data_IF_404358940156
#
_entry.id   IF_404358940156
#
_cell.length_a   1.000
_cell.length_b   1.000
_cell.length_c   1.000
_cell.angle_alpha   90.00
_cell.angle_beta   90.00
_cell.angle_gamma   90.00
#
_symmetry.space_group_name_H-M   'P 1'
#
loop_
_entity.id
_entity.type
_entity.pdbx_description
1 polymer ?
#
# COMPACT_ATOMS: atom_id res chain seq x y z
N UNK A 1 -14.16 1.57 -31.45
CA UNK A 1 -13.29 1.43 -30.03
C UNK A 1 -13.40 3.22 -29.78
N UNK A 2 -14.52 3.65 -28.57
CA UNK A 2 -14.28 5.16 -28.75
C UNK A 2 -12.99 5.19 -27.87
N UNK A 3 -12.51 6.47 -28.16
CA UNK A 3 -10.74 6.92 -27.87
C UNK A 3 -11.28 8.01 -26.55
N UNK A 4 -11.32 6.86 -25.18
CA UNK A 4 -11.95 8.13 -24.27
C UNK A 4 -10.37 8.75 -23.89
N UNK A 5 -9.31 8.54 -24.34
CA UNK A 5 -8.32 9.48 -24.51
C UNK A 5 -7.97 10.33 -25.21
N UNK A 6 -8.05 11.56 -24.58
CA UNK A 6 -7.94 12.83 -25.77
C UNK A 6 -6.39 13.31 -26.10
N UNK A 7 -6.50 13.45 -27.30
CA UNK A 7 -4.78 13.77 -27.46
C UNK A 7 -4.14 15.23 -27.29
N UNK A 8 -5.29 16.06 -27.52
CA UNK A 8 -4.69 17.52 -27.02
C UNK A 8 -5.97 17.63 -26.05
N UNK A 9 -5.59 19.44 -25.52
CA UNK A 9 -6.62 19.84 -24.86
C UNK A 9 -7.55 20.48 -25.04
N UNK A 10 -8.92 19.72 -24.31
CA UNK A 10 -10.34 20.45 -24.93
C UNK A 10 -10.62 21.76 -24.56
N UNK A 11 -10.36 22.81 -25.29
CA UNK A 11 -10.77 24.24 -25.18
C UNK A 11 -11.98 24.05 -24.92
N UNK A 12 -12.54 24.95 -24.31
CA UNK A 12 -13.89 25.58 -23.62
C UNK A 12 -14.72 24.45 -22.84
N UNK A 13 -14.22 23.46 -22.12
CA UNK A 13 -14.48 22.31 -21.41
C UNK A 13 -13.70 22.25 -19.95
N UNK A 14 -14.89 21.63 -18.73
CA UNK A 14 -14.43 21.57 -18.11
C UNK A 14 -13.64 20.23 -17.94
N UNK A 15 -12.27 20.29 -17.41
CA UNK A 15 -11.56 19.45 -16.77
C UNK A 15 -10.97 19.20 -15.46
N UNK A 16 -11.63 18.33 -14.58
CA UNK A 16 -10.79 17.84 -13.73
C UNK A 16 -9.52 17.76 -13.56
N UNK A 17 -9.07 18.11 -12.53
CA UNK A 17 -7.50 17.40 -12.26
C UNK A 17 -7.46 16.90 -10.86
N UNK A 18 -6.94 15.78 -10.63
CA UNK A 18 -6.41 15.22 -9.39
C UNK A 18 -5.14 16.29 -9.43
N UNK A 19 -5.45 17.33 -7.81
CA UNK A 19 -4.05 18.40 -7.54
C UNK A 19 -3.77 18.07 -6.28
N UNK A 20 -2.71 18.10 -6.39
CA UNK A 20 -1.65 18.06 -5.32
C UNK A 20 -0.94 19.15 -4.35
N UNK A 21 -0.96 20.42 -5.39
CA UNK A 21 -0.54 21.90 -4.86
C UNK A 21 0.76 21.55 -5.32
N UNK A 22 1.91 20.63 -5.79
CA UNK A 22 2.86 20.29 -6.43
C UNK A 22 2.79 21.37 -7.74
N UNK A 23 4.41 21.10 -8.08
CA UNK A 23 4.90 22.00 -9.48
C UNK A 23 4.02 21.50 -10.66
N UNK A 24 4.01 20.22 -10.99
CA UNK A 24 3.43 19.83 -11.84
C UNK A 24 2.04 20.13 -12.44
N UNK A 25 1.12 19.84 -10.83
CA UNK A 25 -0.38 20.35 -11.31
C UNK A 25 -0.56 21.73 -10.66
N UNK A 26 0.17 22.70 -10.65
CA UNK A 26 0.16 23.88 -10.22
C UNK A 26 0.36 24.39 -11.88
N UNK A 27 1.38 24.00 -12.83
CA UNK A 27 1.73 24.48 -13.93
C UNK A 27 0.54 24.01 -14.96
N UNK A 28 0.18 22.80 -14.62
CA UNK A 28 -1.12 22.22 -15.61
C UNK A 28 -2.37 22.98 -15.58
N UNK A 29 -3.05 23.18 -14.22
CA UNK A 29 -3.72 24.48 -13.88
C UNK A 29 -3.76 25.06 -14.81
N UNK A 30 -2.71 25.93 -14.30
CA UNK A 30 -2.83 27.69 -15.11
C UNK A 30 -2.16 27.06 -16.52
N UNK A 31 -1.88 26.54 -17.31
CA UNK A 31 -1.40 26.07 -18.34
C UNK A 31 -2.75 25.83 -19.38
N UNK A 32 -3.83 25.16 -18.59
CA UNK A 32 -5.07 24.68 -18.80
C UNK A 32 -5.68 25.74 -19.27
N UNK A 33 -5.51 26.94 -18.13
CA UNK A 33 -6.69 28.27 -18.03
C UNK A 33 -6.38 29.13 -19.26
N UNK A 34 -4.75 29.29 -19.05
CA UNK A 34 -4.42 30.30 -20.38
C UNK A 34 -4.73 29.58 -21.95
N UNK A 35 -4.60 28.57 -21.69
CA UNK A 35 -5.14 27.82 -23.15
C UNK A 35 -7.06 27.54 -23.32
N UNK A 36 -7.52 28.45 -22.45
CA UNK A 36 -8.33 28.25 -22.87
C UNK A 36 -9.54 27.02 -22.32
N UNK A 37 -9.45 26.02 -21.36
CA UNK A 37 -9.86 25.01 -21.22
C UNK A 37 -10.62 25.74 -19.42
N UNK A 38 -11.35 25.00 -18.94
CA UNK A 38 -11.66 25.38 -17.81
C UNK A 38 -11.37 24.20 -16.46
N UNK A 39 -10.22 24.62 -16.05
CA UNK A 39 -10.03 23.48 -15.07
C UNK A 39 -10.65 23.85 -13.60
N UNK A 40 -10.64 22.51 -13.07
CA UNK A 40 -11.57 22.15 -11.69
C UNK A 40 -10.46 20.86 -11.44
N UNK A 41 -10.30 21.68 -10.30
CA UNK A 41 -9.00 21.19 -9.07
C UNK A 41 -9.43 19.96 -8.17
N UNK A 42 -9.60 18.98 -8.16
CA UNK A 42 -9.82 17.72 -6.70
C UNK A 42 -8.82 17.65 -5.85
N UNK A 43 -8.27 17.55 -4.59
CA UNK A 43 -7.73 16.74 -4.21
C UNK A 43 -8.38 16.21 -2.71
N UNK A 44 -7.39 14.99 -2.83
CA UNK A 44 -7.99 13.73 -2.18
C UNK A 44 -6.79 13.80 -0.15
N UNK A 45 -7.60 14.19 0.54
CA UNK A 45 -7.15 14.15 1.82
C UNK A 45 -7.44 13.00 2.66
N UNK A 46 -6.17 12.12 2.06
CA UNK A 46 -5.56 10.97 2.61
C UNK A 46 -4.83 10.98 4.06
N UNK A 47 -4.75 12.00 4.67
CA UNK A 47 -3.84 12.04 6.16
C UNK A 47 -2.49 11.81 5.49
N UNK A 48 -2.25 12.88 4.75
CA UNK A 48 -0.64 12.97 3.91
C UNK A 48 0.18 13.41 5.92
N UNK A 49 1.36 13.00 6.55
CA UNK A 49 2.10 13.36 7.37
C UNK A 49 2.81 14.42 7.28
N UNK A 50 3.17 14.88 5.84
CA UNK A 50 3.75 15.92 5.46
C UNK A 50 3.32 17.20 4.73
N UNK A 51 1.74 17.07 5.27
CA UNK A 51 0.96 18.34 4.72
C UNK A 51 0.31 18.79 5.95
N UNK A 52 0.47 20.25 6.17
CA UNK A 52 0.32 20.91 7.40
C UNK A 52 -0.88 21.72 7.46
N UNK A 53 -1.10 22.00 5.91
CA UNK A 53 -2.60 23.09 5.86
C UNK A 53 -3.34 22.38 4.34
N UNK A 54 -4.35 21.41 5.08
CA UNK A 54 -4.88 20.97 4.08
C UNK A 54 -5.75 22.03 2.99
N UNK A 55 -6.38 23.10 4.01
CA UNK A 55 -7.04 24.05 3.32
C UNK A 55 -6.32 25.21 2.30
N UNK A 56 -4.98 25.45 2.59
CA UNK A 56 -3.98 25.67 1.56
C UNK A 56 -4.10 25.24 0.12
N UNK A 57 -4.24 24.03 -0.05
CA UNK A 57 -4.31 23.54 -1.49
C UNK A 57 -5.61 24.18 -2.48
N UNK A 58 -6.68 23.78 -1.74
CA UNK A 58 -7.87 24.35 -2.95
C UNK A 58 -7.84 25.78 -3.07
N UNK A 59 -7.13 27.01 -2.32
CA UNK A 59 -6.82 28.17 -2.28
C UNK A 59 -5.74 28.19 -3.32
N UNK A 60 -4.18 27.69 -3.41
CA UNK A 60 -3.89 27.16 -4.31
C UNK A 60 -4.38 27.48 -5.52
N UNK A 61 -4.92 25.70 -6.00
CA UNK A 61 -6.02 26.10 -7.26
C UNK A 61 -6.44 26.70 -7.67
N UNK A 62 -7.20 27.52 -6.92
CA UNK A 62 -8.02 28.82 -7.10
C UNK A 62 -7.06 29.95 -7.65
N UNK A 63 -6.07 30.24 -6.77
CA UNK A 63 -5.11 31.32 -7.42
C UNK A 63 -4.02 30.71 -9.04
N UNK A 64 -4.24 29.66 -9.23
CA UNK A 64 -3.83 29.08 -10.38
C UNK A 64 -4.63 29.02 -11.02
N UNK A 65 -5.83 29.54 -11.45
CA UNK A 65 -7.16 29.53 -11.65
C UNK A 65 -8.10 28.81 -11.96
N UNK A 66 -8.22 27.81 -11.21
CA UNK A 66 -9.11 26.06 -11.40
C UNK A 66 -10.71 26.91 -10.90
N UNK A 67 -11.35 26.75 -12.08
CA UNK A 67 -13.65 27.04 -11.69
C UNK A 67 -13.26 26.62 -10.57
N UNK A 68 -13.13 25.24 -10.45
CA UNK A 68 -13.85 24.37 -9.19
C UNK A 68 -12.33 23.97 -7.98
N UNK A 69 -12.30 24.30 -6.84
CA UNK A 69 -11.55 23.53 -6.17
C UNK A 69 -12.44 22.78 -5.05
N UNK A 70 -12.15 21.85 -4.82
CA UNK A 70 -13.09 20.70 -3.86
C UNK A 70 -11.40 19.96 -2.80
N UNK A 71 -11.72 19.84 -1.69
CA UNK A 71 -11.03 19.04 -0.93
C UNK A 71 -11.98 17.52 -0.55
N UNK A 72 -11.27 16.92 -0.75
CA UNK A 72 -12.59 15.49 -0.37
C UNK A 72 -11.41 14.48 0.64
N UNK A 73 -12.53 14.54 2.01
CA UNK A 73 -12.14 14.02 2.60
C UNK A 73 -12.02 11.94 2.55
N UNK A 74 -10.81 11.39 2.17
CA UNK A 74 -10.94 9.62 1.73
C UNK A 74 -10.70 9.12 3.18
N UNK A 75 -10.53 9.91 4.09
CA UNK A 75 -9.06 8.82 5.11
C UNK A 75 -9.91 7.59 5.67
N UNK A 76 -11.27 7.66 5.97
CA UNK A 76 -11.88 6.95 6.32
C UNK A 76 -11.88 5.84 5.45
N UNK A 77 -12.02 5.57 3.93
CA UNK A 77 -12.45 5.09 2.48
C UNK A 77 -10.81 4.49 3.21
N UNK A 78 -9.95 5.24 2.73
CA UNK A 78 -8.52 5.12 3.12
C UNK A 78 -8.02 3.51 3.93
N UNK A 79 -8.12 3.90 5.15
CA UNK A 79 -7.97 3.33 6.23
C UNK A 79 -9.18 1.71 6.10
N UNK A 80 -10.17 1.39 5.56
CA UNK A 80 -11.07 0.61 5.55
C UNK A 80 -10.21 -0.42 4.36
N UNK A 81 -9.96 0.00 2.88
CA UNK A 81 -9.17 -0.60 1.90
C UNK A 81 -7.76 -0.95 2.61
N UNK A 82 -6.91 -0.11 3.79
CA UNK A 82 -5.75 -0.85 4.57
C UNK A 82 -6.09 -1.61 5.05
N UNK A 83 -6.90 -1.63 5.72
CA UNK A 83 -7.71 -2.93 7.05
C UNK A 83 -7.87 -4.14 5.69
N UNK A 84 -8.49 -4.02 5.08
CA UNK A 84 -9.06 -5.10 3.77
C UNK A 84 -7.45 -5.84 3.34
N UNK A 85 -6.85 -4.70 2.90
CA UNK A 85 -5.31 -4.95 2.81
C UNK A 85 -4.61 -6.41 3.77
N UNK A 86 -4.40 -6.05 4.82
CA UNK A 86 -3.87 -6.73 5.97
C UNK A 86 -5.27 -7.80 5.95
N UNK A 87 -6.49 -7.90 6.03
CA UNK A 87 -7.22 -9.13 6.29
C UNK A 87 -6.76 -9.95 4.48
N UNK A 88 -6.42 -9.41 3.85
CA UNK A 88 -6.19 -10.46 2.75
C UNK A 88 -4.76 -11.30 2.22
N UNK A 89 -4.15 -10.42 3.42
CA UNK A 89 -2.34 -10.58 3.04
C UNK A 89 -1.94 -9.82 1.77
N UNK A 90 -2.80 -8.30 0.88
CA UNK A 90 -2.41 -8.30 -0.35
C UNK A 90 -1.18 -7.73 0.02
N UNK A 91 -0.07 -8.84 -0.12
CA UNK A 91 1.54 -7.83 -0.28
C UNK A 91 2.15 -8.72 -1.16
N UNK A 92 3.01 -8.25 -2.30
CA UNK A 92 3.50 -9.52 -3.18
C UNK A 92 4.65 -9.08 -2.72
N UNK A 93 5.59 -7.85 -2.54
CA UNK A 93 6.89 -7.40 -2.34
C UNK A 93 7.55 -7.43 -1.48
N UNK A 94 8.27 -8.27 -0.41
CA UNK A 94 8.89 -8.63 0.09
C UNK A 94 10.16 -9.25 0.16
N UNK A 95 11.22 -8.62 0.94
CA UNK A 95 12.48 -9.20 0.84
C UNK A 95 13.31 -9.34 2.08
N UNK A 96 13.68 -10.43 2.81
CA UNK A 96 14.28 -10.38 4.10
C UNK A 96 13.47 -10.33 5.56
N UNK A 97 12.28 -10.87 4.96
CA UNK A 97 11.07 -10.35 6.01
C UNK A 97 10.46 -9.09 6.24
N UNK A 98 10.73 -7.98 4.91
CA UNK A 98 10.61 -6.93 5.32
C UNK A 98 9.64 -6.84 3.64
N UNK A 99 8.02 -6.16 4.43
CA UNK A 99 7.24 -6.08 3.35
C UNK A 99 7.32 -4.75 2.64
N UNK A 100 6.60 -3.98 1.19
CA UNK A 100 5.89 -3.22 0.84
C UNK A 100 4.56 -3.99 1.19
N UNK A 101 3.79 -2.51 1.92
CA UNK A 101 2.15 -2.98 2.09
C UNK A 101 1.91 -2.20 1.08
N UNK A 102 1.93 -1.92 -0.06
CA UNK A 102 1.50 -1.30 -1.12
C UNK A 102 0.61 0.35 -0.68
N UNK A 103 0.91 1.03 0.00
CA UNK A 103 0.05 1.99 0.70
C UNK A 103 -0.08 2.82 -0.19
N UNK A 104 1.17 3.28 -1.83
CA UNK A 104 0.99 4.08 -2.19
C UNK A 104 -0.40 3.37 -3.24
N UNK A 105 -0.34 2.49 -3.95
CA UNK A 105 -1.43 1.99 -4.81
C UNK A 105 -2.92 1.58 -3.97
N UNK A 106 -2.93 1.64 -2.81
CA UNK A 106 -4.17 1.79 -1.88
C UNK A 106 -4.66 3.08 -1.96
N UNK A 107 -3.98 4.38 -1.66
CA UNK A 107 -3.82 5.89 -1.90
C UNK A 107 -4.44 5.94 -3.49
N UNK A 108 -3.92 5.77 -4.34
CA UNK A 108 -4.60 5.80 -5.68
C UNK A 108 -5.88 5.02 -5.91
N UNK A 109 -6.13 3.79 -5.69
CA UNK A 109 -7.42 3.17 -5.65
C UNK A 109 -8.26 4.62 -5.15
N UNK A 110 -8.37 4.95 -3.83
CA UNK A 110 -9.30 5.85 -2.97
C UNK A 110 -9.36 7.14 -3.91
N UNK A 111 -8.05 7.66 -4.16
CA UNK A 111 -8.23 8.57 -4.43
C UNK A 111 -8.74 8.72 -6.27
N UNK A 112 -8.78 7.93 -6.89
CA UNK A 112 -8.74 7.63 -8.20
C UNK A 112 -10.78 7.58 -8.69
N UNK A 113 -11.11 6.67 -7.71
CA UNK A 113 -12.77 6.70 -7.24
C UNK A 113 -13.06 7.84 -6.43
N UNK A 114 -13.04 8.31 -5.66
CA UNK A 114 -13.44 9.53 -4.68
C UNK A 114 -13.58 9.91 -5.29
N UNK A 115 -12.52 11.10 -6.15
CA UNK A 115 -12.13 12.18 -6.47
C UNK A 115 -13.24 12.07 -8.10
N UNK A 116 -13.29 11.44 -8.81
CA UNK A 116 -14.20 10.92 -9.85
C UNK A 116 -15.87 11.30 -9.92
N UNK A 117 -16.21 10.23 -8.25
CA UNK A 117 -17.37 10.83 -8.00
C UNK A 117 -17.36 12.19 -7.06
N UNK A 118 -16.72 13.06 -6.78
CA UNK A 118 -17.16 14.53 -6.67
C UNK A 118 -16.66 15.17 -7.97
N UNK A 119 -16.23 14.97 -8.93
CA UNK A 119 -16.54 15.14 -10.15
C UNK A 119 -17.44 15.08 -10.85
N UNK A 120 -18.18 14.35 -10.77
CA UNK A 120 -20.02 13.71 -11.22
C UNK A 120 -20.82 14.52 -10.82
N UNK A 121 -20.45 15.08 -9.20
CA UNK A 121 -21.21 15.85 -8.37
C UNK A 121 -21.33 17.22 -9.14
N UNK A 122 -20.38 17.66 -9.60
CA UNK A 122 -19.65 18.78 -9.88
C UNK A 122 -20.35 19.00 -11.55
N UNK A 123 -20.97 17.81 -12.35
CA UNK A 123 -20.98 17.72 -13.26
C UNK A 123 -19.79 18.02 -14.95
N UNK A 124 -18.52 17.78 -13.76
CA UNK A 124 -16.94 17.14 -14.73
C UNK A 124 -16.93 15.83 -15.41
N UNK A 125 -16.78 15.68 -16.53
CA UNK A 125 -16.67 14.39 -16.87
C UNK A 125 -15.57 14.12 -18.09
N UNK A 126 -14.22 15.16 -17.67
CA UNK A 126 -13.24 15.05 -17.98
C UNK A 126 -12.18 14.68 -16.85
N UNK A 127 -11.21 13.72 -16.72
CA UNK A 127 -10.49 13.45 -15.75
C UNK A 127 -9.13 13.79 -16.45
N UNK A 128 -8.30 14.26 -15.78
CA UNK A 128 -6.67 14.26 -15.74
C UNK A 128 -5.65 14.29 -14.11
N UNK A 129 -5.06 14.11 -14.22
CA UNK A 129 -3.48 14.24 -13.64
C UNK A 129 -2.49 14.96 -14.01
N UNK A 130 -1.64 14.52 -13.11
CA UNK A 130 0.08 15.01 -13.08
C UNK A 130 0.73 13.92 -13.54
N UNK A 131 0.80 12.62 -13.50
CA UNK A 131 1.25 11.28 -13.55
C UNK A 131 1.80 11.74 -15.12
N UNK A 132 3.35 10.75 -14.85
CA UNK A 132 4.40 10.94 -16.06
C UNK A 132 4.12 9.84 -16.90
N UNK A 133 4.33 9.69 -17.85
CA UNK A 133 4.05 8.23 -18.96
C UNK A 133 5.12 7.05 -18.36
N UNK A 134 6.15 7.60 -17.85
CA UNK A 134 6.89 6.60 -17.50
C UNK A 134 6.34 6.03 -15.96
N UNK A 135 5.46 6.48 -14.95
CA UNK A 135 5.33 6.10 -14.13
C UNK A 135 4.38 4.82 -14.02
N UNK A 136 4.01 4.39 -12.47
CA UNK A 136 2.97 3.38 -12.16
C UNK A 136 1.38 4.00 -12.49
N UNK A 137 1.40 5.72 -11.95
CA UNK A 137 0.14 6.16 -12.00
C UNK A 137 -0.26 6.35 -13.19
N UNK A 138 -0.11 6.80 -14.05
CA UNK A 138 -0.81 7.10 -15.12
C UNK A 138 -1.85 6.22 -15.17
N UNK A 139 -1.55 4.44 -15.43
CA UNK A 139 -2.50 3.74 -15.81
C UNK A 139 -3.46 3.43 -14.30
N UNK A 140 -3.33 3.35 -12.84
CA UNK A 140 -3.70 3.20 -11.84
C UNK A 140 -4.91 4.36 -12.15
N UNK A 141 -4.67 5.44 -12.13
CA UNK A 141 -5.80 6.57 -12.46
C UNK A 141 -6.69 6.40 -13.57
N UNK A 142 -5.89 6.18 -14.50
CA UNK A 142 -6.97 5.61 -16.29
C UNK A 142 -7.87 4.91 -15.44
N UNK A 143 -7.85 3.77 -14.99
CA UNK A 143 -8.52 2.30 -14.44
C UNK A 143 -9.33 2.74 -13.59
N UNK A 144 -8.92 3.21 -12.48
CA UNK A 144 -9.73 4.10 -11.38
C UNK A 144 -10.54 4.69 -11.77
N UNK A 145 -10.23 5.78 -12.48
CA UNK A 145 -11.19 6.88 -13.18
C UNK A 145 -12.36 6.03 -13.59
N UNK A 146 -12.25 4.96 -15.05
CA UNK A 146 -13.32 4.80 -16.24
C UNK A 146 -14.19 3.29 -14.63
N UNK A 147 -13.77 3.10 -13.88
CA UNK A 147 -14.50 2.11 -13.16
C UNK A 147 -15.04 2.68 -12.22
N UNK A 148 -14.95 4.22 -11.74
CA UNK A 148 -15.66 5.05 -11.05
C UNK A 148 -16.99 5.33 -12.24
N UNK A 149 -16.74 5.85 -13.46
CA UNK A 149 -17.34 6.67 -14.28
C UNK A 149 -16.81 6.03 -15.73
N UNK A 150 -17.48 5.11 -16.57
CA UNK A 150 -16.98 4.16 -17.93
C UNK A 150 -17.37 5.17 -18.85
N UNK A 151 -18.13 6.19 -18.62
CA UNK A 151 -18.38 7.25 -20.05
C UNK A 151 -17.07 8.50 -19.53
N UNK A 152 -16.24 8.46 -18.60
CA UNK A 152 -15.48 9.32 -18.85
C UNK A 152 -14.25 9.28 -19.87
N UNK A 153 -14.01 10.56 -20.13
CA UNK A 153 -13.13 10.82 -20.64
C UNK A 153 -11.85 11.36 -20.04
N UNK A 154 -10.68 11.42 -20.70
CA UNK A 154 -9.03 11.39 -20.12
C UNK A 154 -8.70 12.34 -20.80
N UNK A 155 -8.00 13.24 -20.07
CA UNK A 155 -7.07 14.17 -20.67
C UNK A 155 -5.98 14.46 -19.46
N UNK A 156 -4.62 13.82 -19.85
CA UNK A 156 -3.51 14.12 -19.45
C UNK A 156 -2.68 14.37 -19.79
N UNK A 157 -2.11 16.32 -19.35
CA UNK A 157 -1.04 17.15 -19.73
C UNK A 157 -0.17 16.33 -20.42
N UNK A 158 0.52 15.72 -19.56
CA UNK A 158 1.85 14.40 -20.02
C UNK A 158 1.44 13.24 -21.47
N UNK A 159 0.58 13.33 -21.74
CA UNK A 159 0.43 13.17 -22.73
C UNK A 159 -0.28 13.99 -23.97
N UNK A 160 -0.03 15.26 -23.83
CA UNK A 160 -0.23 16.23 -24.76
C UNK A 160 1.21 16.82 -25.06
N UNK A 161 1.58 16.43 -26.69
CA UNK A 161 2.37 16.95 -27.15
C UNK A 161 2.71 18.49 -27.22
N UNK A 162 1.60 19.38 -26.65
CA UNK A 162 1.55 20.77 -26.76
C UNK A 162 2.22 21.38 -24.92
N UNK A 163 1.79 20.47 -24.74
CA UNK A 163 1.97 20.75 -23.20
C UNK A 163 4.29 20.62 -22.74
N UNK A 164 3.71 19.64 -23.65
CA UNK A 164 5.17 18.85 -23.16
C UNK A 164 6.37 19.47 -23.67
N UNK A 165 6.20 19.82 -25.41
CA UNK A 165 7.27 21.00 -25.78
C UNK A 165 6.74 22.61 -24.93
N UNK A 166 5.59 22.92 -24.30
CA UNK A 166 6.02 24.29 -23.47
C UNK A 166 6.54 23.80 -22.31
N UNK A 167 6.25 23.08 -21.42
CA UNK A 167 6.49 22.34 -19.94
C UNK A 167 7.12 21.07 -19.65
N UNK A 168 8.04 20.74 -20.38
CA UNK A 168 7.96 19.28 -20.67
C UNK A 168 9.23 19.12 -18.93
N UNK A 169 9.49 19.77 -18.85
CA UNK A 169 10.67 19.80 -17.06
C UNK A 169 10.35 20.74 -16.24
N UNK A 170 10.96 20.02 -15.30
CA UNK A 170 10.56 21.05 -13.70
C UNK A 170 11.07 22.32 -13.84
N UNK A 171 12.06 22.58 -14.77
CA UNK A 171 12.59 23.70 -14.96
C UNK A 171 11.71 24.45 -15.85
N UNK A 172 11.29 24.62 -16.94
CA UNK A 172 10.59 24.93 -17.44
C UNK A 172 9.24 25.59 -16.75
N UNK A 173 8.74 24.07 -16.16
CA UNK A 173 7.29 24.52 -15.10
C UNK A 173 7.48 25.51 -14.25
N UNK A 174 8.86 25.73 -13.48
CA UNK A 174 8.86 26.35 -12.62
C UNK A 174 9.21 27.90 -13.19
N UNK A 175 9.91 28.47 -14.33
CA UNK A 175 9.86 29.23 -15.01
C UNK A 175 8.73 30.19 -15.62
N UNK A 176 7.72 28.97 -16.51
CA UNK A 176 6.72 29.63 -16.44
C UNK A 176 5.59 30.11 -15.21
N UNK A 177 5.59 29.56 -14.36
CA UNK A 177 4.85 29.22 -13.17
C UNK A 177 5.69 31.29 -12.82
N UNK A 178 6.81 31.39 -12.58
CA UNK A 178 7.32 32.84 -11.91
C UNK A 178 6.91 34.23 -12.94
N UNK A 179 7.16 33.87 -14.71
CA UNK A 179 6.96 34.32 -15.62
C UNK A 179 4.85 34.80 -15.88
N UNK A 180 4.20 34.20 -15.16
CA UNK A 180 3.01 34.35 -14.91
C UNK A 180 2.85 35.10 -13.80
N UNK A 181 3.81 35.23 -12.82
CA UNK A 181 3.25 36.34 -11.68
C UNK A 181 3.14 35.42 -10.89
N UNK A 182 3.23 34.26 -10.81
CA UNK A 182 3.37 33.22 -9.46
C UNK A 182 4.63 32.96 -8.38
N UNK A 183 4.41 33.71 -7.21
CA UNK A 183 5.84 33.57 -6.49
C UNK A 183 6.02 31.59 -5.98
N UNK A 184 6.53 31.25 -7.00
CA UNK A 184 7.09 30.37 -6.96
C UNK A 184 8.61 29.82 -6.50
N UNK A 185 8.84 29.63 -5.39
CA UNK A 185 10.45 29.68 -5.01
C UNK A 185 10.89 27.98 -4.86
N UNK A 186 11.67 28.13 -6.49
CA UNK A 186 12.51 26.98 -6.96
C UNK A 186 12.79 26.05 -5.34
N UNK A 187 12.26 24.93 -4.93
CA UNK A 187 12.57 23.90 -4.14
C UNK A 187 14.11 23.32 -4.00
N UNK A 188 14.82 23.83 -3.05
CA UNK A 188 15.94 22.80 -2.81
C UNK A 188 15.95 21.73 -3.35
N UNK A 189 16.81 21.23 -4.44
CA UNK A 189 16.55 20.05 -5.13
C UNK A 189 16.91 19.09 -4.26
N UNK A 190 15.74 18.27 -3.82
CA UNK A 190 15.64 17.06 -3.02
C UNK A 190 16.53 15.86 -3.61
N UNK A 191 16.58 15.31 -2.50
CA UNK A 191 17.98 13.91 -3.00
C UNK A 191 17.17 12.87 -3.64
N UNK A 192 15.54 12.97 -3.36
CA UNK A 192 14.62 11.84 -3.41
C UNK A 192 13.13 12.67 -3.93
N UNK A 193 12.23 11.90 -4.02
CA UNK A 193 10.96 12.30 -4.21
C UNK A 193 10.03 11.43 -3.36
N UNK A 194 8.89 12.12 -2.28
CA UNK A 194 8.34 11.78 -1.24
C UNK A 194 6.46 11.41 -1.54
N UNK A 195 5.86 10.34 -1.71
CA UNK A 195 4.64 10.42 -1.83
C UNK A 195 4.22 9.84 -0.72
N UNK A 196 3.08 10.35 0.10
CA UNK A 196 2.49 9.94 1.34
C UNK A 196 0.70 10.09 1.70
N UNK A 197 0.51 9.06 2.00
CA UNK A 197 -0.82 8.84 2.94
C UNK A 197 -0.60 8.40 3.93
N UNK A 198 -1.70 8.24 5.26
CA UNK A 198 -1.87 7.48 6.59
C UNK A 198 -1.35 6.74 6.56
N UNK A 199 -1.35 5.67 5.17
CA UNK A 199 -1.13 3.93 5.55
C UNK A 199 0.41 3.90 5.46
N UNK A 200 1.31 4.99 4.42
CA UNK A 200 2.41 4.43 4.57
C UNK A 200 3.25 6.20 3.48
N UNK A 201 4.83 6.34 3.48
CA UNK A 201 5.03 6.79 2.77
C UNK A 201 6.23 5.79 1.88
N UNK A 202 6.31 6.49 0.55
CA UNK A 202 7.01 6.37 -0.62
C UNK A 202 7.95 7.07 -0.88
N UNK A 203 9.54 6.56 -0.77
CA UNK A 203 10.64 7.39 -1.11
C UNK A 203 11.48 6.84 -2.32
N UNK A 204 11.54 7.66 -3.14
CA UNK A 204 12.06 7.23 -4.48
C UNK A 204 12.97 8.31 -5.52
N UNK A 205 12.88 7.84 -6.40
CA UNK A 205 14.05 8.57 -7.73
C UNK A 205 15.29 9.37 -7.65
N UNK A 206 15.74 9.91 -8.60
CA UNK A 206 17.16 10.88 -7.88
C UNK A 206 18.03 9.55 -7.37
N UNK A 207 18.87 9.86 -6.13
CA UNK A 207 19.85 9.52 -5.62
C UNK A 207 19.48 8.24 -4.99
N UNK A 208 17.96 8.07 -4.55
CA UNK A 208 18.16 6.98 -4.24
C UNK A 208 17.81 5.62 -5.51
N UNK A 209 17.58 6.12 -6.85
CA UNK A 209 18.04 5.15 -8.42
C UNK A 209 19.29 4.15 -7.89
N UNK A 210 20.12 5.05 -7.76
CA UNK A 210 21.49 4.94 -7.17
C UNK A 210 21.43 3.28 -5.97
N UNK A 211 22.01 2.20 -6.61
CA UNK A 211 21.55 0.95 -5.87
C UNK A 211 22.72 0.82 -4.17
N UNK A 212 24.06 1.80 -4.24
CA UNK A 212 24.80 2.52 -3.35
C UNK A 212 24.61 3.38 -2.67
N UNK A 213 23.87 3.90 -2.57
CA UNK A 213 22.84 4.91 -1.74
C UNK A 213 21.95 4.27 -0.91
N UNK A 214 22.15 4.17 0.24
CA UNK A 214 21.56 3.26 1.63
C UNK A 214 20.32 3.79 1.86
N UNK A 215 19.82 3.37 2.96
CA UNK A 215 18.43 3.69 3.38
C UNK A 215 18.90 4.92 3.82
N UNK A 216 20.04 5.45 4.80
CA UNK A 216 20.46 6.41 5.90
C UNK A 216 20.57 7.71 4.93
N UNK A 217 20.02 7.80 3.64
CA UNK A 217 19.80 9.74 3.17
C UNK A 217 18.44 10.18 3.35
N UNK A 218 17.29 8.80 3.58
CA UNK A 218 15.95 9.18 3.81
C UNK A 218 16.18 10.17 5.53
N UNK A 219 15.30 10.75 5.12
CA UNK A 219 14.51 11.49 6.21
C UNK A 219 13.50 10.96 6.59
N UNK A 220 12.86 10.38 7.42
CA UNK A 220 11.25 9.64 7.76
C UNK A 220 10.64 10.42 8.64
N UNK A 221 9.66 10.65 7.72
CA UNK A 221 8.39 11.55 7.96
C UNK A 221 7.37 10.76 8.67
N UNK A 222 6.86 9.27 9.19
CA UNK A 222 6.15 9.11 9.73
C UNK A 222 6.83 8.19 11.12
N UNK A 223 8.38 8.03 11.04
CA UNK A 223 9.10 7.40 12.49
C UNK A 223 10.15 8.29 12.57
N UNK A 224 10.98 7.53 13.00
CA UNK A 224 12.14 7.36 13.29
C UNK A 224 13.59 6.92 12.34
N UNK A 225 14.43 7.87 12.18
CA UNK A 225 15.83 7.53 11.58
C UNK A 225 16.57 6.25 12.46
N UNK A 226 15.66 5.29 12.50
CA UNK A 226 16.36 4.43 13.94
C UNK A 226 17.47 3.63 13.33
N UNK A 227 17.94 3.82 12.22
CA UNK A 227 19.62 3.82 12.14
C UNK A 227 20.71 4.26 12.64
N UNK A 228 20.48 5.31 12.99
CA UNK A 228 21.34 6.85 13.54
C UNK A 228 21.83 6.56 14.97
N UNK A 229 22.86 6.59 15.66
CA UNK A 229 23.32 6.35 17.03
C UNK A 229 23.03 6.85 17.45
N UNK A 230 22.40 8.08 17.45
CA UNK A 230 21.71 9.30 18.28
C UNK A 230 20.61 8.63 18.79
N UNK A 231 19.66 8.53 17.80
CA UNK A 231 18.51 8.31 17.93
C UNK A 231 18.18 7.12 19.24
N UNK A 232 17.46 7.36 20.30
CA UNK A 232 17.56 6.69 21.08
C UNK A 232 15.55 5.79 21.00
N UNK A 233 16.10 4.13 21.32
CA UNK A 233 14.86 3.81 21.00
C UNK A 233 14.73 2.76 21.96
N UNK A 234 13.38 3.23 23.06
CA UNK A 234 13.11 2.40 24.31
C UNK A 234 12.61 0.96 23.40
N UNK A 235 12.48 -0.32 24.35
CA UNK A 235 11.37 -1.62 23.65
C UNK A 235 10.42 -1.13 24.85
N UNK A 236 8.90 -1.18 23.94
CA UNK A 236 7.97 -1.04 24.32
C UNK A 236 6.66 -1.88 24.10
N UNK A 237 6.05 -2.78 25.32
CA UNK A 237 4.82 -3.95 24.90
C UNK A 237 3.66 -3.12 24.60
N UNK A 238 3.16 -3.77 23.21
CA UNK A 238 2.32 -3.22 22.39
C UNK A 238 1.03 -4.58 22.83
N UNK A 239 0.14 -3.94 23.11
CA UNK A 239 -1.06 -5.13 22.64
C UNK A 239 -2.15 -4.82 21.47
N UNK A 240 -2.29 -5.85 20.74
CA UNK A 240 -3.08 -5.23 18.79
C UNK A 240 -4.28 -6.51 19.10
N UNK A 241 -5.65 -6.14 19.74
CA UNK A 241 -6.86 -6.59 19.43
C UNK A 241 -7.32 -6.76 18.07
N UNK A 242 -8.28 -7.74 17.34
CA UNK A 242 -9.20 -7.81 16.60
C UNK A 242 -10.05 -8.86 16.85
N UNK A 243 -11.04 -7.99 16.37
CA UNK A 243 -12.95 -8.40 16.51
C UNK A 243 -13.09 -9.13 14.70
N UNK A 244 -13.11 -10.57 14.50
CA UNK A 244 -13.29 -10.72 12.95
C UNK A 244 -12.62 -10.19 11.90
N UNK A 245 -11.10 -10.06 12.11
CA UNK A 245 -9.99 -9.52 11.24
C UNK A 245 -10.36 -8.07 10.86
N UNK A 246 -11.07 -7.05 12.01
CA UNK A 246 -10.62 -5.70 12.65
C UNK A 246 -10.12 -5.11 13.07
N UNK A 247 -9.23 -4.90 13.68
CA UNK A 247 -8.11 -3.83 14.71
C UNK A 247 -9.47 -3.24 15.16
N UNK A 248 -9.67 -3.27 16.65
CA UNK A 248 -10.68 -2.74 17.59
C UNK A 248 -9.87 -2.32 18.49
N UNK A 249 -8.86 -2.42 19.17
CA UNK A 249 -8.43 -1.74 20.57
C UNK A 249 -6.59 -1.94 19.88
N UNK A 250 -5.79 -0.92 20.82
CA UNK A 250 -4.64 -0.71 21.10
C UNK A 250 -4.12 -0.87 22.89
N UNK A 251 -3.78 -1.77 22.94
CA UNK A 251 -3.03 -1.24 24.55
C UNK A 251 -4.77 -1.21 25.37
N UNK A 252 -5.57 -2.29 25.16
CA UNK A 252 -6.77 -1.88 25.47
C UNK A 252 -7.68 -0.62 25.18
N UNK A 253 -6.96 -0.01 24.67
CA UNK A 253 -8.01 1.66 24.55
C UNK A 253 -8.44 1.21 23.37
N UNK A 254 -10.01 1.11 22.68
CA UNK A 254 -10.99 1.63 22.11
C UNK A 254 -10.55 2.67 20.85
N UNK A 255 -11.26 3.03 20.57
CA UNK A 255 -11.22 4.33 19.56
C UNK A 255 -12.35 4.53 18.97
N UNK A 256 -12.82 6.35 18.59
CA UNK A 256 -14.11 6.33 18.46
C UNK A 256 -14.34 6.61 16.27
N UNK A 257 -12.83 6.10 15.85
CA UNK A 257 -13.26 5.94 14.75
C UNK A 257 -11.73 4.76 14.24
N UNK A 258 -11.93 4.04 13.11
CA UNK A 258 -10.35 3.29 12.35
C UNK A 258 -9.67 4.22 12.15
N UNK A 259 -9.47 5.26 11.53
CA UNK A 259 -9.05 6.53 11.37
C UNK A 259 -7.85 6.63 12.41
N UNK A 260 -8.61 6.43 13.57
CA UNK A 260 -7.73 7.13 14.97
C UNK A 260 -7.23 5.99 15.36
N UNK A 261 -7.26 5.14 15.42
CA UNK A 261 -6.88 3.45 15.56
C UNK A 261 -5.57 3.34 14.22
N UNK A 262 -5.67 4.24 13.62
CA UNK A 262 -4.64 3.73 12.25
C UNK A 262 -3.51 5.00 12.92
N UNK A 263 -4.38 5.87 13.01
CA UNK A 263 -2.86 7.04 13.59
C UNK A 263 -2.64 6.72 15.17
N UNK A 264 -2.89 6.28 15.85
CA UNK A 264 -2.03 5.50 16.98
C UNK A 264 -1.19 4.57 16.69
N UNK A 265 -1.58 3.53 15.73
CA UNK A 265 -1.03 2.22 15.29
C UNK A 265 -0.05 2.85 14.47
N UNK A 266 0.33 4.29 13.96
CA UNK A 266 1.46 4.89 13.63
C UNK A 266 2.09 5.33 13.95
N UNK A 267 1.43 6.21 15.18
CA UNK A 267 2.83 6.51 16.19
C UNK A 267 3.24 5.79 16.89
N UNK A 268 2.82 4.51 17.56
CA UNK A 268 3.57 3.27 18.00
C UNK A 268 4.31 3.05 17.34
N UNK A 269 4.31 2.17 16.03
CA UNK A 269 4.83 1.50 14.65
C UNK A 269 6.57 2.90 14.70
N UNK A 270 6.10 3.96 14.52
CA UNK A 270 6.82 5.21 14.43
C UNK A 270 8.13 5.22 15.37
N UNK A 271 7.60 5.60 16.37
CA UNK A 271 9.03 5.74 17.28
C UNK A 271 9.90 4.34 17.57
N UNK A 272 9.47 3.21 16.83
CA UNK A 272 10.30 2.27 16.70
C UNK A 272 11.00 2.30 15.59
N UNK A 273 10.85 3.36 14.07
CA UNK A 273 10.90 2.87 13.03
C UNK A 273 10.99 1.67 12.21
N UNK A 274 9.37 1.45 13.13
CA UNK A 274 8.77 -0.18 12.49
C UNK A 274 8.02 -0.08 10.97
N UNK A 275 8.13 -0.88 10.14
CA UNK A 275 7.55 -0.62 8.95
C UNK A 275 8.52 -0.10 7.76
N UNK A 276 9.89 -0.17 8.24
CA UNK A 276 10.36 0.43 6.92
C UNK A 276 11.14 -0.85 5.90
N UNK A 277 11.51 -0.23 4.75
CA UNK A 277 11.90 -1.36 4.08
C UNK A 277 12.34 -0.36 2.83
N UNK A 278 13.76 -1.11 2.00
CA UNK A 278 14.18 -1.07 1.26
C UNK A 278 13.31 -2.03 0.01
N UNK A 279 13.28 -1.89 -1.48
CA UNK A 279 12.86 -2.42 -2.10
C UNK A 279 13.16 -2.61 -3.67
N UNK A 280 13.31 -3.55 -4.84
CA UNK A 280 13.35 -3.11 -5.69
C UNK A 280 12.40 -3.57 -6.75
N UNK A 281 11.03 -3.09 -7.25
CA UNK A 281 10.44 -3.48 -7.38
C UNK A 281 10.01 -3.88 -9.24
N UNK A 282 9.17 -4.18 -9.74
CA UNK A 282 8.99 -4.02 -11.04
C UNK A 282 7.85 -3.11 -10.92
N UNK A 283 7.72 -2.38 -11.93
CA UNK A 283 7.38 -1.10 -12.12
C UNK A 283 5.71 -1.77 -13.54
N UNK A 284 4.70 -1.06 -13.64
CA UNK A 284 3.87 -1.74 -14.37
C UNK A 284 4.21 -2.30 -15.70
N UNK A 285 5.00 -0.66 -16.18
CA UNK A 285 5.37 -1.03 -17.93
C UNK A 285 7.12 -2.06 -17.60
N UNK A 286 6.94 -3.15 -16.64
CA UNK A 286 8.00 -3.73 -16.76
C UNK A 286 9.17 -3.80 -16.41
N UNK A 287 9.75 -2.61 -16.00
CA UNK A 287 11.19 -1.77 -15.95
C UNK A 287 11.04 -2.18 -14.41
N UNK A 288 12.30 -2.09 -13.89
CA UNK A 288 13.09 -1.94 -12.51
C UNK A 288 12.95 -0.77 -11.74
N UNK A 289 12.59 -0.36 -10.39
CA UNK A 289 12.56 0.89 -10.09
C UNK A 289 12.97 0.43 -8.29
N UNK A 290 13.12 1.01 -7.63
CA UNK A 290 13.72 1.04 -6.06
C UNK A 290 12.85 2.19 -5.57
N UNK A 291 12.60 1.73 -4.52
CA UNK A 291 11.63 2.36 -3.45
C UNK A 291 12.02 1.73 -1.76
N UNK A 292 12.27 3.58 -1.03
CA UNK A 292 12.24 3.11 0.62
C UNK A 292 10.46 3.58 1.19
N UNK A 293 10.29 2.45 1.60
CA UNK A 293 8.67 2.55 2.21
C UNK A 293 8.64 2.80 3.85
N UNK A 294 8.29 3.68 4.29
CA UNK A 294 7.28 3.50 5.69
C UNK A 294 5.71 3.56 5.66
N UNK A 295 5.58 2.40 6.88
CA UNK A 295 4.42 2.08 6.89
C UNK A 295 4.23 1.61 8.02
N UNK A 296 4.17 2.42 9.38
CA UNK A 296 4.41 2.07 10.53
C UNK A 296 3.26 0.99 11.31
N UNK A 297 2.04 1.94 10.98
CA UNK A 297 0.80 1.42 11.38
C UNK A 297 0.89 0.00 11.05
N UNK A 298 0.81 0.06 9.81
CA UNK A 298 0.18 -1.25 8.80
C UNK A 298 1.32 -2.77 8.94
N UNK A 299 2.53 -2.14 9.44
CA UNK A 299 3.32 -3.11 9.73
C UNK A 299 2.87 -3.59 11.25
N UNK A 300 3.17 -2.69 12.33
CA UNK A 300 2.50 -3.20 13.54
C UNK A 300 1.11 -4.32 13.17
N UNK A 301 0.05 -3.66 12.55
CA UNK A 301 -0.92 -4.25 12.70
C UNK A 301 -0.80 -6.08 12.05
N UNK A 302 -0.53 -6.15 10.58
CA UNK A 302 -0.18 -7.37 9.94
C UNK A 302 0.83 -8.48 10.83
N UNK A 303 2.15 -7.74 11.57
CA UNK A 303 2.28 -8.33 12.63
C UNK A 303 1.84 -9.56 13.30
N UNK A 304 0.72 -8.78 14.23
CA UNK A 304 -0.30 -9.22 15.10
C UNK A 304 -1.21 -10.13 14.03
N UNK A 305 -1.47 -9.66 13.03
CA UNK A 305 -2.82 -10.29 12.37
C UNK A 305 -2.64 -11.45 11.70
N UNK A 306 -1.00 -11.94 11.54
CA UNK A 306 -0.38 -12.89 10.73
C UNK A 306 -0.08 -14.12 11.68
N UNK A 307 -0.14 -13.30 13.33
CA UNK A 307 -0.09 -14.31 14.45
C UNK A 307 -0.77 -14.86 14.85
N UNK A 308 -2.10 -14.55 14.82
CA UNK A 308 -3.55 -15.07 14.56
C UNK A 308 -3.83 -15.75 13.48
N UNK A 309 -3.39 -15.48 12.30
CA UNK A 309 -4.28 -16.13 11.41
C UNK A 309 -3.27 -17.65 11.22
N UNK A 310 -1.55 -17.58 11.79
CA UNK A 310 -1.18 -18.87 11.83
C UNK A 310 -1.63 -19.76 12.83
N UNK A 311 -2.07 -19.23 14.60
CA UNK A 311 -2.79 -19.69 15.55
C UNK A 311 -3.93 -20.47 15.17
N UNK A 312 -5.16 -19.78 14.43
CA UNK A 312 -6.13 -20.21 14.49
C UNK A 312 -6.56 -21.50 12.87
N UNK A 313 -5.86 -21.34 11.60
CA UNK A 313 -5.98 -21.99 10.60
C UNK A 313 -5.46 -22.80 10.65
N UNK A 314 -5.58 -23.74 9.41
CA UNK A 314 -4.95 -24.83 9.47
C UNK A 314 -3.89 -24.51 8.40
N UNK A 315 -2.76 -25.39 7.98
CA UNK A 315 -1.62 -25.35 6.81
C UNK A 315 -2.29 -24.72 5.70
N UNK A 316 -2.82 -26.07 4.89
CA UNK A 316 -3.58 -25.75 3.90
C UNK A 316 -4.23 -24.50 3.76
N UNK A 317 -5.23 -23.69 4.48
CA UNK A 317 -5.40 -22.83 4.30
C UNK A 317 -5.18 -21.61 4.91
N UNK A 318 -4.04 -21.76 5.19
CA UNK A 318 -2.53 -20.67 4.85
C UNK A 318 -1.86 -20.64 4.12
N UNK A 319 -1.49 -21.61 3.35
CA UNK A 319 -0.68 -22.00 2.03
C UNK A 319 -1.53 -21.03 1.29
N UNK A 320 -2.77 -21.70 0.93
CA UNK A 320 -4.08 -21.25 0.02
C UNK A 320 -4.39 -19.21 0.35
N UNK A 321 -4.09 -18.90 1.33
CA UNK A 321 -4.70 -17.48 1.69
C UNK A 321 -3.29 -16.95 1.42
N UNK A 322 -2.28 -16.96 1.72
CA UNK A 322 -0.97 -16.68 1.09
C UNK A 322 -0.44 -16.68 -0.37
N UNK A 323 -0.93 -17.05 -1.25
CA UNK A 323 -0.91 -17.63 -2.37
C UNK A 323 -1.82 -16.55 -2.85
N UNK A 324 -3.16 -16.14 -2.64
CA UNK A 324 -4.41 -15.57 -3.01
C UNK A 324 -3.85 -14.14 -2.71
N UNK A 325 -2.94 -13.94 -1.67
CA UNK A 325 -2.96 -12.44 -1.02
C UNK A 325 -1.28 -12.09 -1.28
N UNK A 326 -0.38 -12.63 -1.93
CA UNK A 326 0.34 -12.56 -3.24
C UNK A 326 0.04 -12.03 -4.33
N UNK A 327 -0.97 -12.48 -4.76
CA UNK A 327 -1.92 -12.00 -6.33
C UNK A 327 -2.43 -10.83 -6.15
N UNK A 328 -3.26 -10.88 -4.88
CA UNK A 328 -3.73 -9.59 -4.97
C UNK A 328 -3.28 -8.33 -4.74
N UNK A 329 -2.06 -8.37 -3.98
CA UNK A 329 -0.86 -7.51 -3.76
C UNK A 329 -0.19 -7.20 -5.13
N UNK A 330 0.07 -8.19 -6.13
CA UNK A 330 0.01 -7.47 -7.80
C UNK A 330 -0.39 -6.93 -8.39
N UNK A 331 -1.91 -7.61 -8.50
CA UNK A 331 -3.34 -6.77 -8.64
C UNK A 331 -3.47 -5.33 -8.33
N UNK A 332 -3.50 -5.07 -7.10
CA UNK A 332 -3.52 -3.80 -6.41
C UNK A 332 -2.32 -3.08 -6.73
N UNK A 333 -1.09 -3.70 -6.74
CA UNK A 333 0.41 -2.43 -7.31
C UNK A 333 -0.15 -2.44 -8.98
N UNK A 334 -1.00 -3.38 -9.80
CA UNK A 334 -1.18 -2.64 -10.90
C UNK A 334 -2.30 -2.05 -11.21
N UNK A 335 -3.13 -1.53 -10.08
CA UNK A 335 -4.62 -0.59 -10.37
C UNK A 335 -5.37 -1.36 -10.65
N UNK A 336 -5.82 -2.36 -9.87
CA UNK A 336 -7.15 -4.02 -10.13
C UNK A 336 -7.13 -3.96 -8.99
N UNK A 337 -7.48 -3.11 -7.89
CA UNK A 337 -7.73 -4.06 -6.78
C UNK A 337 -9.44 -3.77 -6.38
N UNK A 338 -10.44 -3.01 -7.55
CA UNK A 338 -11.73 -3.18 -7.35
C UNK A 338 -12.17 -3.90 -9.03
N UNK A 339 -11.26 -4.68 -9.42
CA UNK A 339 -11.64 -6.12 -10.59
C UNK A 339 -12.14 -6.76 -9.79
N UNK A 340 -13.26 -7.53 -11.16
CA UNK A 340 -13.70 -9.15 -10.60
C UNK A 340 -13.03 -9.68 -9.99
N UNK A 341 -11.81 -10.18 -10.47
CA UNK A 341 -10.91 -10.89 -9.79
C UNK A 341 -10.48 -10.58 -8.18
N UNK A 342 -10.10 -9.50 -8.19
CA UNK A 342 -9.73 -8.80 -7.19
C UNK A 342 -10.67 -9.17 -5.74
N UNK A 343 -12.13 -8.83 -6.48
CA UNK A 343 -13.37 -8.76 -4.96
C UNK A 343 -13.36 -9.85 -4.95
N UNK A 344 -13.53 -11.22 -5.99
CA UNK A 344 -13.53 -12.84 -5.66
C UNK A 344 -12.15 -12.89 -4.60
N UNK A 345 -11.30 -12.88 -4.56
CA UNK A 345 -10.52 -12.91 -3.93
C UNK A 345 -10.37 -12.78 -2.68
N UNK A 346 -10.36 -11.09 -3.07
CA UNK A 346 -10.82 -10.26 -1.39
C UNK A 346 -12.25 -10.91 -0.24
N UNK A 347 -13.17 -11.09 -1.33
CA UNK A 347 -14.12 -11.87 -0.16
C UNK A 347 -14.12 -13.40 0.16
N UNK A 348 -13.03 -14.13 -0.92
CA UNK A 348 -12.61 -15.61 -0.21
C UNK A 348 -12.44 -15.40 1.14
N UNK A 349 -10.86 -14.29 1.54
CA UNK A 349 -10.18 -14.17 2.12
C UNK A 349 -10.76 -13.72 3.45
N UNK A 350 -11.73 -12.69 3.25
CA UNK A 350 -12.43 -12.03 4.14
C UNK A 350 -13.78 -13.39 4.84
N UNK A 351 -14.20 -13.86 4.04
CA UNK A 351 -15.15 -14.85 4.63
C UNK A 351 -14.63 -16.07 5.02
N UNK A 352 -13.56 -16.47 4.74
CA UNK A 352 -12.84 -17.80 5.38
C UNK A 352 -11.71 -17.69 5.81
N UNK A 353 -10.69 -16.58 6.09
CA UNK A 353 -9.79 -16.54 7.05
C UNK A 353 -10.33 -15.54 7.65
N UNK A 354 -10.33 -13.99 7.94
CA UNK A 354 -10.93 -13.14 8.74
C UNK A 354 -11.81 -13.23 9.47
N UNK A 355 -13.13 -13.76 8.98
CA UNK A 355 -13.99 -13.90 9.63
C UNK A 355 -13.71 -14.67 11.28
N UNK A 356 -13.01 -15.50 11.02
CA UNK A 356 -12.14 -16.58 12.24
C UNK A 356 -11.31 -15.51 12.96
N UNK A 357 -10.73 -14.12 12.63
CA UNK A 357 -9.55 -13.56 13.48
C UNK A 357 -10.21 -12.78 14.27
N UNK A 358 -10.65 -13.57 15.54
CA UNK A 358 -10.56 -12.85 16.93
C UNK A 358 -9.76 -12.80 17.72
N UNK A 359 -8.97 -12.06 18.67
CA UNK A 359 -8.02 -12.23 19.77
C UNK A 359 -7.22 -10.89 19.98
N UNK A 360 -6.15 -11.09 20.77
CA UNK A 360 -5.38 -10.29 20.87
C UNK A 360 -3.79 -10.87 21.08
N UNK A 361 -2.77 -9.87 20.70
CA UNK A 361 -1.71 -10.22 20.04
C UNK A 361 -0.89 -9.01 20.81
N UNK A 362 0.27 -9.95 21.95
CA UNK A 362 1.18 -8.86 22.53
C UNK A 362 2.64 -8.90 22.00
N UNK A 363 3.31 -7.43 21.61
CA UNK A 363 3.66 -7.23 21.34
C UNK A 363 5.26 -7.14 22.05
N UNK A 364 6.53 -7.23 22.26
CA UNK A 364 7.56 -6.25 21.87
C UNK A 364 8.69 -5.89 21.23
N UNK A 365 8.15 -4.46 20.90
CA UNK A 365 8.81 -3.58 20.04
C UNK A 365 9.95 -2.87 20.61
N UNK A 366 11.38 -3.37 19.38
CA UNK A 366 12.30 -2.77 19.73
C UNK A 366 12.92 -1.72 18.08
N UNK A 367 13.78 -1.76 18.00
CA UNK A 367 14.45 -0.89 17.25
C UNK A 367 13.99 -1.38 15.77
N UNK A 368 13.69 -0.39 14.78
CA UNK A 368 13.47 -1.04 13.14
C UNK A 368 12.65 -1.63 13.31
N UNK A 369 12.45 -2.86 12.81
CA UNK A 369 11.73 -4.01 12.34
C UNK A 369 12.14 -5.47 13.58
N UNK A 370 12.67 -5.09 14.68
CA UNK A 370 13.31 -5.99 15.73
C UNK A 370 12.02 -5.87 16.69
N UNK A 371 11.14 -7.46 16.73
CA UNK A 371 10.10 -7.29 17.16
C UNK A 371 10.01 -9.10 18.04
N UNK A 372 9.40 -9.16 19.39
CA UNK A 372 9.19 -10.55 20.19
C UNK A 372 7.39 -10.54 20.47
N UNK A 373 6.83 -11.41 19.71
CA UNK A 373 5.76 -11.74 20.67
C UNK A 373 5.96 -12.72 21.51
N UNK A 374 4.64 -11.74 22.62
CA UNK A 374 4.73 -11.98 24.34
C UNK A 374 3.66 -12.91 24.43
N UNK A 375 2.53 -12.81 23.78
CA UNK A 375 1.56 -13.84 24.23
C UNK A 375 0.42 -13.52 22.67
N UNK A 376 -0.49 -14.57 22.87
CA UNK A 376 -1.14 -14.18 22.02
C UNK A 376 -2.35 -15.52 22.31
N UNK A 377 -3.60 -14.68 22.77
CA UNK A 377 -4.91 -14.84 22.98
C UNK A 377 -6.21 -14.94 21.82
N UNK A 378 -7.06 -15.76 21.88
CA UNK A 378 -7.71 -16.28 21.17
C UNK A 378 -8.98 -17.06 21.30
N UNK A 379 -10.25 -16.75 21.21
CA UNK A 379 -11.13 -18.28 21.57
C UNK A 379 -11.09 -19.26 20.20
N UNK A 380 -10.37 -18.89 19.35
CA UNK A 380 -10.61 -19.41 18.13
C UNK A 380 -9.25 -20.39 17.73
N UNK A 381 -8.10 -20.29 19.02
CA UNK A 381 -7.13 -21.23 18.55
C UNK A 381 -7.36 -22.70 18.63
N UNK A 382 -6.62 -23.05 17.39
CA UNK A 382 -6.60 -24.23 17.14
C UNK A 382 -5.20 -25.21 17.65
N UNK A 383 -4.69 -24.05 18.26
CA UNK A 383 -3.22 -24.70 19.57
C UNK A 383 -3.67 -25.09 20.31
N UNK A 384 -3.42 -26.57 20.62
CA UNK A 384 -4.00 -27.07 21.58
C UNK A 384 -2.83 -27.85 22.75
N UNK A 385 -1.68 -27.46 23.34
CA UNK A 385 -0.52 -28.54 23.91
C UNK A 385 -1.00 -29.59 24.61
N UNK A 386 -2.07 -29.61 25.82
CA UNK A 386 -2.63 -30.40 26.10
C UNK A 386 -3.02 -31.65 25.33
N UNK A 387 -3.19 -31.21 24.08
CA UNK A 387 -3.54 -32.34 23.01
C UNK A 387 -2.26 -32.90 22.24
N UNK A 388 -1.01 -32.43 22.64
CA UNK A 388 -0.08 -32.95 21.05
C UNK A 388 1.30 -32.53 22.00
N UNK A 389 1.31 -32.57 23.60
CA UNK A 389 2.38 -32.55 24.59
C UNK A 389 3.29 -33.42 24.50
N UNK A 390 4.41 -32.91 24.21
CA UNK A 390 5.93 -33.77 23.69
C UNK A 390 5.98 -34.68 24.92
N UNK A 391 5.50 -34.34 25.88
CA UNK A 391 5.77 -34.81 27.49
C UNK A 391 4.58 -35.22 28.26
N UNK A 392 3.55 -35.58 28.05
CA UNK A 392 2.92 -36.44 28.39
C UNK A 392 2.30 -37.63 27.00
N UNK A 393 2.01 -38.59 28.12
CA UNK A 393 1.79 -40.30 27.39
C UNK A 393 0.51 -40.12 26.46
N UNK A 394 -0.35 -39.44 27.21
CA UNK A 394 -1.95 -39.73 27.16
C UNK A 394 -2.41 -38.45 26.06
N UNK A 395 -2.72 -38.53 25.17
CA UNK A 395 -2.71 -37.65 23.48
C UNK A 395 -4.41 -37.64 23.13
N UNK A 396 -4.50 -37.13 22.20
CA UNK A 396 -5.19 -37.47 21.13
C UNK A 396 -5.28 -38.78 20.06
N UNK A 397 -4.48 -39.40 20.15
CA UNK A 397 -4.16 -40.40 19.57
C UNK A 397 -2.96 -41.51 20.22
N UNK A 398 -3.13 -42.83 19.64
CA UNK A 398 -1.80 -43.41 19.65
C UNK A 398 -0.98 -44.11 19.35
N UNK A 399 0.30 -44.49 19.83
CA UNK A 399 1.21 -45.50 19.09
C UNK A 399 0.67 -45.68 17.68
N UNK A 400 -0.16 -46.96 18.04
CA UNK A 400 -0.98 -47.84 16.99
C UNK A 400 -1.15 -47.08 15.73
N UNK A 401 -1.85 -45.57 16.02
CA UNK A 401 -2.77 -45.08 14.94
C UNK A 401 -1.38 -44.16 14.33
N UNK A 402 0.10 -43.78 14.92
CA UNK A 402 0.61 -43.47 14.16
C UNK A 402 1.48 -44.15 13.44
N UNK A 403 1.37 -45.17 14.11
CA UNK A 403 1.98 -46.53 13.05
C UNK A 403 1.60 -47.17 11.81
N UNK A 404 -0.33 -47.07 12.07
CA UNK A 404 -0.80 -46.89 10.26
C UNK A 404 -0.52 -45.86 9.56
N UNK A 405 -0.31 -44.77 10.40
CA UNK A 405 -0.25 -43.25 9.38
C UNK A 405 0.73 -43.41 8.60
N UNK A 406 1.53 -43.82 9.03
CA UNK A 406 3.25 -43.96 8.33
C UNK A 406 3.34 -44.91 8.08
N UNK A 407 3.27 -46.31 7.84
CA UNK A 407 2.51 -47.48 6.92
C UNK A 407 1.90 -47.40 5.84
N UNK A 408 0.78 -46.29 5.86
CA UNK A 408 -0.16 -45.71 4.61
C UNK A 408 0.91 -44.73 3.70
N UNK A 409 1.68 -43.91 4.27
CA UNK A 409 2.43 -42.76 4.07
C UNK A 409 3.85 -43.22 3.01
N UNK A 410 4.04 -44.71 3.55
CA UNK A 410 5.06 -45.52 3.04
C UNK A 410 4.96 -46.15 1.27
N UNK A 411 3.74 -46.31 1.08
CA UNK A 411 2.91 -46.98 0.14
C UNK A 411 3.42 -45.65 -1.29
N UNK A 412 3.29 -44.50 -0.96
CA UNK A 412 3.11 -43.34 -2.02
C UNK A 412 5.00 -42.91 -2.21
N UNK A 413 5.81 -43.50 -1.03
CA UNK A 413 7.37 -43.67 -1.34
C UNK A 413 7.66 -44.57 -2.14
N UNK A 414 7.15 -45.79 -1.52
CA UNK A 414 7.71 -47.17 -2.51
C UNK A 414 7.33 -46.87 -3.99
N UNK A 415 6.12 -46.43 -4.03
CA UNK A 415 5.82 -46.34 -5.87
C UNK A 415 7.12 -45.57 -6.74
N UNK A 416 8.06 -44.06 -5.79
CA UNK A 416 9.01 -43.43 -6.34
C UNK A 416 10.38 -44.39 -6.28
N UNK A 417 10.41 -45.70 -5.21
CA UNK A 417 12.03 -46.36 -5.09
C UNK A 417 12.84 -46.65 -6.05
N UNK A 418 11.72 -47.62 -7.09
CA UNK A 418 12.20 -48.32 -7.86
C UNK A 418 12.89 -47.00 -9.04
N UNK A 419 12.38 -45.98 -9.33
CA UNK A 419 13.01 -45.01 -9.69
C UNK A 419 14.17 -44.96 -9.15
N UNK A 420 14.55 -44.32 -7.52
CA UNK A 420 15.52 -43.78 -6.99
C UNK A 420 16.65 -44.88 -7.09
N UNK A 421 16.22 -46.13 -6.40
CA UNK A 421 17.07 -47.22 -7.01
C UNK A 421 18.02 -47.48 -8.16
N UNK A 422 17.29 -47.12 -9.07
CA UNK A 422 17.82 -47.01 -10.81
C UNK A 422 18.99 -45.90 -11.07
N UNK A 423 19.33 -45.29 -9.82
CA UNK A 423 20.39 -43.69 -10.07
C UNK A 423 20.86 -44.02 -9.20
N UNK A 424 22.51 -44.19 -9.80
CA UNK A 424 23.28 -44.80 -8.75
C UNK A 424 23.84 -43.39 -7.60
N UNK A 425 23.55 -42.40 -7.60
CA UNK A 425 23.24 -41.29 -7.20
C UNK A 425 22.77 -40.79 -5.80
N UNK A 426 22.46 -41.83 -5.40
CA UNK A 426 21.32 -41.61 -4.46
C UNK A 426 21.92 -41.98 -3.01
N UNK A 427 23.50 -42.37 -2.95
CA UNK A 427 24.52 -42.86 -1.79
C UNK A 427 24.71 -41.67 -1.32
N UNK A 428 24.86 -40.18 -2.10
CA UNK A 428 25.05 -38.74 -1.74
C UNK A 428 23.96 -38.33 -0.86
N UNK A 429 22.81 -38.77 -1.04
CA UNK A 429 21.48 -37.75 -1.08
C UNK A 429 21.30 -38.46 0.81
N UNK A 430 22.02 -39.52 1.55
CA UNK A 430 21.27 -39.68 2.92
C UNK A 430 22.35 -39.31 3.99
N UNK A 431 23.49 -38.25 3.47
CA UNK A 431 24.34 -37.90 4.81
C UNK A 431 24.29 -36.11 4.84
#
# INVERSE_FOLDING_TARGET
>A
MSQNILQSLPAGQRVGIAFSGGLDTSAAVHWMRAKGAIPCAYTAHLGQPDESDYDEIPRKAKAYGADIARLVDCRAQLVAEGIAAIQCGAFHITTGGSTYFNTTPLGRAVTGTALVVAMREDGVNIWGDGSTFKGNDIERFYRYGLLANPSLKIYKPWLDQTFIDELGGRKEMSEYLIANGFDYKMSVEKAYSTDSNMLGATHEAKDLEFLNKGLSIVNPIMGVAFWKPEVEVKPETVAVRFEEGVPVALNGRTFASAVELFEEANRIGGRHGLGMCDQIENRIIEAKSRGIYEAPGMALLHIAYERLVTGIHNEDTIEQYRLNGRKLGRLLYQGRWFDPQCMMLRETAQRWVASAITGEVTLELRRGNDYTILNTESPNLTYAPERLSMEKVEGAFTPADRIGQLTMRNLRSEEHTSELQSRVDISYAVF
#
